data_IF_871983731657
#
_entry.id   IF_871983731657
#
_cell.length_a   1.000
_cell.length_b   1.000
_cell.length_c   1.000
_cell.angle_alpha   90.00
_cell.angle_beta   90.00
_cell.angle_gamma   90.00
#
_symmetry.space_group_name_H-M   'P 1'
#
loop_
_entity.id
_entity.type
_entity.pdbx_description
1 polymer ?
#
# COMPACT_ATOMS: atom_id res chain seq x y z
N UNK A 1 10.82 71.30 -3.69
CA UNK A 1 11.23 70.33 -4.50
C UNK A 1 12.75 69.88 -3.83
N UNK A 2 11.96 68.00 -3.88
CA UNK A 2 13.35 67.20 -4.35
C UNK A 2 12.72 65.64 -3.62
N UNK A 3 13.00 64.99 -5.00
CA UNK A 3 11.60 63.97 -4.76
C UNK A 3 12.75 62.58 -3.99
N UNK A 4 12.21 62.07 -2.71
CA UNK A 4 12.31 60.77 -2.40
C UNK A 4 12.40 59.56 -3.07
N UNK A 5 13.60 58.65 -3.41
CA UNK A 5 13.47 58.18 -4.51
C UNK A 5 12.83 56.72 -4.05
N UNK A 6 11.97 55.93 -4.35
CA UNK A 6 11.44 54.61 -4.16
C UNK A 6 12.58 53.58 -4.45
N UNK A 7 12.67 52.87 -3.15
CA UNK A 7 13.62 51.65 -2.88
C UNK A 7 12.21 50.61 -2.81
N UNK A 8 12.07 50.08 -4.40
CA UNK A 8 11.17 48.96 -4.10
C UNK A 8 11.92 47.74 -3.87
N UNK A 9 11.51 47.18 -2.67
CA UNK A 9 12.51 45.65 -2.74
C UNK A 9 11.04 44.88 -3.52
N UNK A 10 12.21 43.77 -4.88
CA UNK A 10 10.93 42.64 -4.97
C UNK A 10 11.11 41.64 -4.28
N UNK A 11 9.88 41.20 -3.18
CA UNK A 11 10.06 40.13 -2.41
C UNK A 11 9.12 38.84 -3.32
N UNK A 12 10.08 38.52 -4.20
CA UNK A 12 10.01 36.87 -5.07
C UNK A 12 9.63 35.80 -4.49
N UNK A 13 8.08 35.45 -3.80
CA UNK A 13 7.99 34.40 -3.11
C UNK A 13 8.02 33.23 -4.06
N UNK A 14 8.88 32.58 -3.58
CA UNK A 14 8.93 31.02 -4.55
C UNK A 14 7.89 30.20 -3.81
N UNK A 15 7.03 30.02 -4.45
CA UNK A 15 5.71 29.04 -4.10
C UNK A 15 6.61 27.33 -4.44
N UNK A 16 7.14 26.69 -3.69
CA UNK A 16 7.18 25.56 -3.73
C UNK A 16 5.88 24.43 -4.54
N UNK A 17 5.50 24.35 -5.60
CA UNK A 17 4.47 23.62 -5.62
C UNK A 17 4.28 22.42 -5.00
N UNK A 18 3.79 22.35 -3.46
CA UNK A 18 3.29 21.08 -2.97
C UNK A 18 2.40 20.14 -4.21
N UNK A 19 2.79 18.66 -4.46
CA UNK A 19 1.78 17.93 -5.48
C UNK A 19 1.32 17.43 -3.80
N UNK A 20 -0.38 17.63 -4.34
CA UNK A 20 -1.27 16.60 -3.14
C UNK A 20 -1.46 15.69 -4.43
N UNK A 21 -1.33 14.30 -3.83
CA UNK A 21 -1.33 12.62 -4.43
C UNK A 21 -2.18 12.26 -3.64
N UNK A 22 -3.38 11.34 -4.37
CA UNK A 22 -4.41 10.76 -4.39
C UNK A 22 -3.81 9.24 -4.04
N UNK A 23 -4.20 8.51 -3.14
CA UNK A 23 -3.84 6.83 -2.50
C UNK A 23 -4.48 5.97 -3.77
N UNK A 24 -5.41 6.07 -4.23
CA UNK A 24 -5.91 5.25 -4.92
C UNK A 24 -5.81 5.64 -7.20
N UNK A 25 -5.31 4.65 -7.90
CA UNK A 25 -5.38 4.88 -9.09
C UNK A 25 -6.32 4.12 -9.72
N UNK A 26 -7.51 4.43 -10.57
CA UNK A 26 -8.33 3.19 -11.41
C UNK A 26 -7.40 2.63 -12.66
N UNK A 27 -8.03 1.45 -12.78
CA UNK A 27 -7.31 0.87 -14.08
C UNK A 27 -8.13 0.69 -15.03
N UNK A 28 -7.62 -0.12 -16.21
CA UNK A 28 -8.71 -0.59 -16.95
C UNK A 28 -9.24 -1.48 -16.71
N UNK A 29 -10.82 -1.23 -17.06
CA UNK A 29 -12.11 -2.24 -16.63
C UNK A 29 -11.32 -3.67 -17.47
N UNK A 30 -12.35 -4.62 -17.10
CA UNK A 30 -12.06 -6.00 -17.11
C UNK A 30 -13.24 -6.57 -18.10
N UNK A 31 -13.72 -7.85 -18.24
CA UNK A 31 -14.66 -7.87 -18.57
C UNK A 31 -15.50 -8.17 -17.13
N UNK A 32 -16.93 -7.56 -17.10
CA UNK A 32 -17.93 -7.86 -16.12
C UNK A 32 -18.29 -9.09 -15.91
N UNK A 33 -18.71 -9.97 -14.76
CA UNK A 33 -19.14 -10.65 -14.23
C UNK A 33 -19.52 -10.85 -12.99
N UNK A 34 -19.62 -12.15 -12.41
CA UNK A 34 -19.31 -12.64 -10.81
C UNK A 34 -17.61 -12.20 -10.39
N UNK A 35 -17.93 -11.44 -8.79
CA UNK A 35 -16.94 -10.99 -8.42
C UNK A 35 -15.22 -12.32 -8.39
N UNK A 36 -15.55 -13.43 -8.28
CA UNK A 36 -14.55 -14.47 -8.29
C UNK A 36 -14.08 -14.41 -10.23
N UNK A 37 -14.78 -14.47 -10.44
CA UNK A 37 -14.40 -14.84 -12.95
C UNK A 37 -13.82 -13.00 -12.48
N UNK A 38 -14.17 -12.28 -12.65
CA UNK A 38 -13.51 -11.07 -11.95
C UNK A 38 -11.89 -10.81 -11.31
N UNK A 39 -12.25 -11.60 -10.09
CA UNK A 39 -10.66 -11.77 -9.43
C UNK A 39 -9.53 -12.33 -10.57
N UNK A 40 -10.21 -13.33 -10.90
CA UNK A 40 -9.55 -14.46 -11.52
C UNK A 40 -8.88 -13.58 -12.76
N UNK A 41 -9.83 -12.85 -13.56
CA UNK A 41 -8.80 -12.64 -14.82
C UNK A 41 -7.86 -11.13 -14.50
N UNK A 42 -8.11 -10.32 -13.42
CA UNK A 42 -7.15 -9.71 -12.93
C UNK A 42 -5.65 -10.08 -12.15
N UNK A 43 -6.09 -11.44 -11.38
CA UNK A 43 -4.94 -12.27 -11.17
C UNK A 43 -3.98 -12.50 -11.99
N UNK A 44 -4.75 -13.36 -12.92
CA UNK A 44 -4.13 -13.80 -14.17
C UNK A 44 -3.48 -12.30 -15.27
N UNK A 45 -3.74 -11.28 -15.47
CA UNK A 45 -2.99 -10.27 -15.70
C UNK A 45 -1.69 -9.68 -14.75
N UNK A 46 -2.00 -9.69 -13.66
CA UNK A 46 -0.70 -9.36 -12.60
C UNK A 46 0.08 -10.68 -12.92
N UNK A 47 0.20 -12.07 -12.74
CA UNK A 47 0.70 -12.73 -12.68
C UNK A 47 1.67 -12.97 -14.52
N UNK A 48 0.64 -12.72 -15.29
CA UNK A 48 1.43 -12.85 -16.85
C UNK A 48 2.37 -11.92 -16.99
N UNK A 49 2.48 -10.82 -16.03
CA UNK A 49 3.40 -9.93 -16.12
C UNK A 49 4.72 -9.65 -15.21
N UNK A 50 4.39 -10.79 -14.08
CA UNK A 50 5.32 -11.23 -13.33
C UNK A 50 5.29 -10.77 -11.59
N UNK A 51 3.94 -10.34 -11.62
CA UNK A 51 3.87 -10.02 -10.21
C UNK A 51 3.32 -11.44 -9.22
N UNK A 52 4.02 -11.96 -8.29
CA UNK A 52 3.61 -12.83 -7.36
C UNK A 52 1.69 -12.56 -6.38
N UNK A 53 0.69 -13.07 -7.00
CA UNK A 53 -0.44 -13.26 -6.64
C UNK A 53 -0.26 -13.96 -4.94
N UNK A 54 -0.20 -13.20 -3.93
CA UNK A 54 -0.78 -14.14 -2.88
C UNK A 54 -1.61 -14.09 -1.63
N UNK A 55 -2.78 -13.42 -2.04
CA UNK A 55 -4.45 -13.48 -2.00
C UNK A 55 -5.49 -12.79 -2.53
N UNK A 56 -6.66 -13.22 -2.19
CA UNK A 56 -7.57 -12.87 -2.75
C UNK A 56 -8.69 -12.80 -1.57
N UNK A 57 -9.22 -11.79 -1.68
CA UNK A 57 -10.18 -11.22 -0.59
C UNK A 57 -11.24 -10.83 -1.21
N UNK A 58 -12.57 -11.20 -0.73
CA UNK A 58 -13.93 -10.93 -1.55
C UNK A 58 -14.33 -10.62 0.75
N UNK A 59 -14.57 -9.29 1.06
CA UNK A 59 -15.20 -8.92 2.18
C UNK A 59 -16.47 -9.69 2.52
N UNK A 60 -16.76 -9.93 3.61
CA UNK A 60 -18.01 -10.83 3.92
C UNK A 60 -19.10 -9.29 3.90
N UNK A 61 -20.29 -9.79 3.35
CA UNK A 61 -21.31 -8.45 3.15
C UNK A 61 -21.31 -7.54 1.56
N UNK A 62 -19.58 -7.65 1.24
CA UNK A 62 -19.59 -7.03 -0.22
C UNK A 62 -19.45 -7.65 -1.20
N UNK A 63 -20.22 -9.37 -1.54
CA UNK A 63 -19.87 -10.30 -2.61
C UNK A 63 -19.50 -9.80 -4.06
N UNK A 64 -19.96 -8.88 -4.13
CA UNK A 64 -20.15 -8.12 -6.09
C UNK A 64 -18.72 -7.44 -6.14
N UNK A 65 -17.52 -7.56 -4.82
CA UNK A 65 -16.59 -6.94 -4.78
C UNK A 65 -15.19 -7.34 -3.88
N UNK A 66 -14.09 -7.46 -4.15
CA UNK A 66 -12.63 -8.13 -3.25
C UNK A 66 -11.23 -7.20 -3.90
N UNK A 67 -10.57 -7.55 -3.05
CA UNK A 67 -8.99 -7.38 -3.19
C UNK A 67 -8.57 -8.12 -3.75
N UNK A 68 -7.56 -8.27 -4.47
CA UNK A 68 -5.96 -9.11 -4.60
C UNK A 68 -4.78 -8.62 -3.91
N UNK A 69 -4.01 -9.52 -3.87
CA UNK A 69 -2.62 -8.88 -2.88
C UNK A 69 -1.92 -9.68 -4.13
N UNK A 70 -0.68 -9.14 -4.46
CA UNK A 70 0.60 -9.35 -5.37
C UNK A 70 1.84 -8.57 -4.72
N UNK A 71 2.94 -9.57 -5.24
CA UNK A 71 3.90 -8.75 -4.48
C UNK A 71 4.92 -8.41 -5.94
N UNK A 72 5.86 -7.31 -5.85
CA UNK A 72 6.59 -7.31 -6.45
C UNK A 72 8.02 -7.58 -6.31
N UNK A 73 8.97 -7.99 -7.21
CA UNK A 73 10.32 -8.51 -6.97
C UNK A 73 11.09 -7.46 -6.24
N UNK A 74 11.23 -6.49 -7.00
CA UNK A 74 11.86 -5.41 -6.94
C UNK A 74 11.45 -4.64 -5.74
N UNK A 75 10.27 -4.36 -5.62
CA UNK A 75 9.97 -4.19 -4.02
C UNK A 75 10.09 -4.41 -2.80
N UNK A 76 10.12 -6.29 -3.15
CA UNK A 76 10.35 -7.12 -1.92
C UNK A 76 11.64 -6.63 -1.76
N UNK A 77 12.79 -7.23 -2.63
CA UNK A 77 14.05 -6.31 -2.12
C UNK A 77 14.76 -5.09 -2.13
N UNK A 78 13.54 -3.81 -2.43
CA UNK A 78 13.71 -3.08 -1.55
C UNK A 78 13.47 -2.89 -0.03
N UNK A 79 12.48 -3.61 0.04
CA UNK A 79 11.91 -3.61 1.42
C UNK A 79 12.76 -4.19 2.37
N UNK A 80 13.32 -5.21 1.95
CA UNK A 80 14.07 -6.56 2.57
C UNK A 80 15.47 -5.80 2.72
N UNK A 81 16.11 -4.81 2.30
CA UNK A 81 17.25 -3.91 2.27
C UNK A 81 16.67 -2.48 3.18
N UNK A 82 15.73 -2.13 3.40
CA UNK A 82 14.83 -1.10 4.21
C UNK A 82 14.76 -1.95 5.75
N UNK A 83 14.69 -2.94 5.93
CA UNK A 83 13.84 -3.68 7.12
C UNK A 83 13.08 -3.04 7.67
N UNK A 84 12.82 -3.53 9.17
CA UNK A 84 11.48 -3.40 10.25
C UNK A 84 10.05 -2.93 9.15
N UNK A 85 9.23 -1.92 9.76
CA UNK A 85 8.42 -1.30 9.34
C UNK A 85 7.97 -1.36 8.15
N UNK A 86 8.54 -1.30 7.29
CA UNK A 86 8.48 -1.13 5.97
C UNK A 86 8.07 -2.43 5.12
N UNK A 87 8.14 -3.46 6.04
CA UNK A 87 7.27 -4.94 5.43
C UNK A 87 6.03 -4.31 5.14
N UNK A 88 5.07 -3.37 5.50
CA UNK A 88 3.58 -3.13 5.50
C UNK A 88 3.44 -2.71 4.27
N UNK A 89 4.02 -2.22 3.51
CA UNK A 89 4.34 -1.84 1.85
C UNK A 89 4.77 -3.18 1.01
N UNK A 90 4.83 -4.28 1.46
CA UNK A 90 5.30 -5.60 0.45
C UNK A 90 3.90 -5.81 -0.23
N UNK A 91 2.75 -5.85 0.87
CA UNK A 91 1.68 -6.31 -0.06
C UNK A 91 0.94 -5.24 -0.87
N UNK A 92 1.00 -5.43 -2.47
CA UNK A 92 0.39 -4.61 -3.23
C UNK A 92 -1.24 -4.90 -3.55
N UNK A 93 -2.01 -4.00 -3.40
CA UNK A 93 -3.26 -4.07 -2.86
C UNK A 93 -4.13 -3.64 -4.44
N UNK A 94 -5.03 -4.12 -5.18
CA UNK A 94 -5.69 -4.27 -6.15
C UNK A 94 -7.33 -4.49 -6.12
N UNK A 95 -7.80 -3.78 -5.84
CA UNK A 95 -9.86 -4.05 -5.75
C UNK A 95 -9.94 -4.19 -7.33
N UNK A 96 -11.28 -4.80 -6.86
CA UNK A 96 -11.99 -5.05 -8.27
C UNK A 96 -13.23 -5.32 -7.67
N UNK A 97 -14.39 -5.02 -8.74
CA UNK A 97 -15.89 -5.52 -8.41
C UNK A 97 -16.56 -6.41 -9.69
N UNK A 98 -17.64 -6.97 -9.71
CA UNK A 98 -18.29 -7.94 -10.35
C UNK A 98 -18.76 -6.82 -12.04
N UNK A 99 -18.57 -5.46 -11.84
CA UNK A 99 -18.81 -4.51 -12.85
C UNK A 99 -17.48 -4.39 -14.32
N UNK A 100 -16.24 -4.88 -13.62
CA UNK A 100 -15.05 -5.26 -14.16
C UNK A 100 -14.38 -4.04 -13.45
N UNK A 101 -14.59 -3.01 -12.83
CA UNK A 101 -13.63 -2.34 -12.29
C UNK A 101 -13.03 -2.20 -11.50
N UNK A 102 -11.36 -1.80 -11.94
CA UNK A 102 -10.25 -2.21 -11.11
C UNK A 102 -9.64 -1.33 -10.83
N UNK A 103 -9.09 -1.54 -9.56
CA UNK A 103 -8.25 0.08 -9.07
C UNK A 103 -6.90 -0.77 -8.11
N UNK A 104 -5.80 -0.06 -8.21
CA UNK A 104 -4.54 -0.18 -7.36
C UNK A 104 -3.93 0.95 -6.46
N UNK A 105 -3.71 0.41 -5.68
CA UNK A 105 -2.52 0.97 -4.87
C UNK A 105 -2.00 2.12 -5.62
N UNK A 106 -1.99 3.82 -5.57
CA UNK A 106 -0.99 4.33 -5.69
C UNK A 106 0.56 3.94 -5.50
N UNK A 107 1.50 3.55 -5.66
CA UNK A 107 2.67 3.81 -5.24
C UNK A 107 3.07 4.69 -4.59
N UNK A 108 3.43 5.94 -5.48
CA UNK A 108 3.81 6.79 -4.73
C UNK A 108 3.24 7.48 -3.87
N UNK A 109 1.96 7.19 -2.92
CA UNK A 109 1.42 7.56 -2.33
C UNK A 109 1.73 7.13 -1.27
N UNK A 110 1.41 6.29 -1.39
CA UNK A 110 1.78 4.19 -0.14
C UNK A 110 3.01 4.25 0.07
N UNK A 111 3.89 4.56 -0.83
CA UNK A 111 5.84 4.22 -0.61
C UNK A 111 6.38 5.95 0.28
N UNK A 112 5.43 6.52 0.12
CA UNK A 112 5.80 7.89 0.82
C UNK A 112 5.79 8.43 2.44
N UNK A 113 4.46 7.39 2.37
CA UNK A 113 3.46 6.74 3.28
C UNK A 113 4.26 5.80 4.52
N UNK A 114 4.54 4.74 3.63
CA UNK A 114 5.62 3.50 4.65
C UNK A 114 6.95 3.69 4.83
N UNK A 115 7.32 4.00 3.83
CA UNK A 115 9.22 4.41 3.87
C UNK A 115 9.54 5.56 4.37
N UNK A 116 8.90 6.30 4.26
CA UNK A 116 9.24 7.71 5.01
C UNK A 116 10.54 8.53 4.96
N UNK A 117 11.35 8.37 5.85
CA UNK A 117 12.98 9.13 5.75
C UNK A 117 13.37 7.96 4.54
N UNK A 118 13.02 6.59 4.54
CA UNK A 118 13.93 5.51 3.42
C UNK A 118 13.24 5.92 2.09
N UNK A 119 12.34 6.92 1.68
CA UNK A 119 11.23 6.97 0.63
C UNK A 119 12.87 7.27 -0.52
N UNK A 120 13.61 8.57 -0.54
CA UNK A 120 14.43 8.39 -1.39
C UNK A 120 15.17 7.65 -1.60
N UNK A 121 15.82 6.82 -1.12
CA UNK A 121 16.72 5.52 -1.30
C UNK A 121 15.67 4.65 -1.68
N UNK A 122 14.71 4.63 -2.06
CA UNK A 122 13.92 3.54 -2.47
C UNK A 122 13.00 3.72 -3.86
N UNK A 123 12.71 5.50 -4.07
CA UNK A 123 12.55 6.27 -5.01
C UNK A 123 12.26 5.45 -6.64
N UNK A 124 13.16 4.66 -6.82
CA UNK A 124 13.62 4.02 -7.78
C UNK A 124 12.95 2.76 -8.29
N UNK A 125 12.95 1.98 -6.91
CA UNK A 125 11.78 0.54 -7.05
C UNK A 125 10.38 1.55 -7.06
N UNK A 126 10.35 2.32 -6.23
CA UNK A 126 9.01 2.76 -6.64
C UNK A 126 8.23 3.61 -7.65
N UNK A 127 8.94 4.34 -8.33
CA UNK A 127 9.25 4.37 -9.94
C UNK A 127 8.95 3.16 -10.35
N UNK A 128 10.04 2.22 -10.51
CA UNK A 128 10.02 0.64 -11.31
C UNK A 128 8.65 0.06 -11.57
N UNK A 129 7.83 -0.13 -9.49
CA UNK A 129 6.38 -0.60 -9.36
C UNK A 129 5.74 -0.03 -10.46
N UNK A 130 5.64 1.79 -9.82
CA UNK A 130 4.26 2.44 -10.97
C UNK A 130 4.57 2.00 -12.28
N UNK A 131 5.79 2.07 -12.52
CA UNK A 131 5.61 1.85 -14.36
C UNK A 131 5.39 0.42 -14.89
N UNK A 132 5.42 -0.78 -14.16
CA UNK A 132 5.06 -2.00 -13.99
C UNK A 132 3.55 -2.58 -13.92
N UNK A 133 2.94 -1.94 -12.59
CA UNK A 133 1.57 -1.94 -12.63
C UNK A 133 0.92 -1.12 -13.60
N UNK A 134 1.57 0.36 -14.24
CA UNK A 134 0.41 0.50 -15.52
C UNK A 134 0.54 0.08 -16.43
N UNK A 135 1.59 -0.38 -16.95
CA UNK A 135 1.80 -1.37 -17.91
C UNK A 135 1.05 -2.82 -17.98
N UNK A 136 0.88 -3.30 -16.57
CA UNK A 136 -0.13 -4.54 -16.54
C UNK A 136 -1.31 -4.10 -16.65
N UNK A 137 -1.46 -3.49 -15.76
CA UNK A 137 -3.51 -2.75 -15.46
C UNK A 137 -3.53 -1.23 -16.12
N UNK A 138 -2.90 -0.71 -16.66
CA UNK A 138 -3.19 0.50 -17.32
C UNK A 138 -2.75 1.96 -16.16
N UNK A 139 -3.31 2.84 -16.60
CA UNK A 139 -3.32 3.85 -15.60
C UNK A 139 -4.68 5.16 -15.72
N UNK A 140 -5.64 4.49 -14.94
CA UNK A 140 -6.83 6.38 -15.15
C UNK A 140 -6.68 7.07 -14.09
N UNK A 141 -7.96 7.42 -13.52
CA UNK A 141 -8.07 8.84 -12.71
C UNK A 141 -7.88 7.70 -11.25
N UNK A 142 -6.91 9.11 -10.52
CA UNK A 142 -6.58 9.10 -9.15
C UNK A 142 -8.19 9.38 -7.81
N UNK A 143 -8.10 9.04 -7.06
CA UNK A 143 -8.96 8.83 -6.61
C UNK A 143 -8.74 8.63 -5.01
N UNK A 144 -9.70 8.68 -3.75
CA UNK A 144 -9.87 8.62 -2.41
C UNK A 144 -9.12 10.04 -1.95
N UNK A 145 -9.47 10.99 -1.70
CA UNK A 145 -8.67 11.91 -1.42
C UNK A 145 -7.13 12.54 -2.05
N UNK A 146 -6.73 13.67 -1.48
CA UNK A 146 -5.44 13.56 -1.38
C UNK A 146 -4.75 14.26 -0.36
N UNK A 147 -3.07 14.18 -0.15
CA UNK A 147 -2.46 14.55 0.94
C UNK A 147 -0.64 15.24 0.28
N UNK A 148 -0.67 16.14 0.87
CA UNK A 148 0.53 16.74 0.25
C UNK A 148 2.40 16.23 0.42
N UNK A 149 2.58 15.00 -0.87
CA UNK A 149 3.77 14.30 -0.38
C UNK A 149 4.57 14.74 0.36
N UNK A 150 4.90 15.95 1.12
CA UNK A 150 5.42 15.88 2.19
C UNK A 150 5.34 15.74 3.74
N UNK A 151 3.68 15.71 4.00
CA UNK A 151 3.10 15.22 4.59
C UNK A 151 2.99 13.71 5.16
N UNK A 152 2.97 13.02 3.87
CA UNK A 152 2.44 11.77 4.03
C UNK A 152 3.59 10.94 5.05
N UNK A 153 4.88 11.22 4.93
CA UNK A 153 5.64 10.65 5.73
C UNK A 153 5.70 10.96 7.20
N UNK A 154 4.81 11.51 7.89
CA UNK A 154 4.28 12.14 9.17
C UNK A 154 2.79 11.83 9.32
N UNK A 155 1.78 11.46 8.15
CA UNK A 155 0.19 11.37 8.52
C UNK A 155 0.31 10.57 9.27
N UNK A 156 -0.67 11.08 10.38
CA UNK A 156 -1.32 10.21 11.21
C UNK A 156 -2.85 10.88 11.53
N UNK A 157 -3.94 10.24 11.61
CA UNK A 157 -5.33 10.64 11.31
C UNK A 157 -5.79 12.16 12.20
N UNK A 158 -5.59 12.10 13.37
CA UNK A 158 -5.74 13.69 14.40
C UNK A 158 -4.66 13.80 15.15
N UNK A 159 -4.11 15.09 15.61
CA UNK A 159 -2.95 15.45 16.79
C UNK A 159 -4.04 14.66 17.83
N UNK A 160 -2.51 14.17 18.63
CA UNK A 160 -2.30 13.25 19.65
C UNK A 160 -3.08 11.72 19.22
N UNK A 161 -3.06 11.31 17.73
CA UNK A 161 -2.93 9.91 17.48
C UNK A 161 -1.53 9.26 17.43
N UNK A 162 -1.27 7.56 17.39
CA UNK A 162 -0.40 7.37 17.27
C UNK A 162 -0.03 7.64 15.15
N UNK A 163 1.63 7.63 15.17
CA UNK A 163 2.25 7.72 14.13
C UNK A 163 2.39 6.33 13.73
N UNK A 164 2.88 6.44 12.01
CA UNK A 164 2.86 4.88 11.51
C UNK A 164 4.04 4.17 12.05
N UNK A 165 4.89 4.31 13.08
CA UNK A 165 6.26 3.88 13.57
C UNK A 165 5.92 3.80 14.88
N UNK A 166 4.78 4.23 16.20
CA UNK A 166 4.45 4.12 16.85
C UNK A 166 3.29 2.53 17.32
N UNK A 167 4.68 1.41 17.41
CA UNK A 167 4.43 0.01 17.29
C UNK A 167 3.67 -0.79 18.74
N UNK A 168 3.07 -0.87 18.95
CA UNK A 168 2.22 -1.82 20.03
C UNK A 168 3.11 -3.11 20.05
N UNK A 169 3.95 -3.58 21.08
CA UNK A 169 3.79 -4.84 21.76
C UNK A 169 2.97 -5.70 21.87
N UNK A 170 2.43 -6.48 21.15
CA UNK A 170 1.44 -7.50 21.77
C UNK A 170 1.91 -8.89 22.75
N UNK A 171 2.64 -9.38 22.06
CA UNK A 171 3.25 -10.75 22.57
C UNK A 171 5.07 -11.04 22.49
N UNK A 172 5.66 -11.00 23.08
CA UNK A 172 6.77 -11.65 22.92
C UNK A 172 7.51 -13.25 22.77
N UNK A 173 8.26 -14.05 21.78
CA UNK A 173 8.06 -15.18 21.34
C UNK A 173 9.98 -15.54 21.81
N UNK A 174 10.22 -16.87 22.10
CA UNK A 174 11.31 -17.07 21.57
C UNK A 174 12.59 -17.12 20.98
N UNK A 175 12.03 -17.02 19.45
CA UNK A 175 12.50 -16.72 18.20
C UNK A 175 11.73 -16.28 17.08
N UNK A 176 11.88 -15.78 16.18
CA UNK A 176 11.29 -15.18 14.53
C UNK A 176 10.51 -16.41 14.34
N UNK A 177 10.84 -17.42 13.98
CA UNK A 177 10.00 -18.84 14.05
C UNK A 177 9.15 -18.52 14.45
N UNK A 178 9.11 -18.93 15.83
CA UNK A 178 8.04 -19.31 17.30
C UNK A 178 6.95 -18.30 16.96
N UNK A 179 7.24 -16.82 16.84
CA UNK A 179 6.35 -15.74 16.43
C UNK A 179 5.64 -16.61 15.26
N UNK A 180 6.19 -16.14 14.24
CA UNK A 180 5.42 -16.83 12.90
C UNK A 180 4.52 -17.57 12.86
N UNK A 181 4.85 -18.84 13.66
CA UNK A 181 4.53 -20.41 13.91
C UNK A 181 3.29 -19.83 14.94
N UNK A 182 3.03 -19.18 16.12
CA UNK A 182 1.90 -18.68 16.55
C UNK A 182 0.83 -18.10 16.24
N UNK A 183 1.51 -16.73 15.17
CA UNK A 183 0.39 -16.43 13.96
C UNK A 183 -0.34 -17.41 13.54
N UNK A 184 0.52 -18.16 12.45
CA UNK A 184 -0.11 -19.05 11.98
C UNK A 184 -0.99 -20.02 12.36
N UNK A 185 -1.21 -20.60 13.42
CA UNK A 185 -1.67 -21.13 14.42
C UNK A 185 -3.25 -20.94 14.67
N UNK A 186 -2.84 -19.82 15.27
CA UNK A 186 -3.81 -18.49 15.70
C UNK A 186 -5.18 -18.59 14.31
N UNK A 187 -4.41 -17.69 13.35
CA UNK A 187 -4.98 -17.90 12.46
C UNK A 187 -5.48 -19.13 11.69
N UNK A 188 -4.95 -20.38 11.84
CA UNK A 188 -5.62 -21.48 11.27
C UNK A 188 -6.80 -22.03 12.00
N UNK A 189 -6.73 -21.88 13.48
CA UNK A 189 -7.68 -22.40 14.66
C UNK A 189 -8.90 -21.19 14.14
N UNK A 190 -8.80 -19.57 13.41
CA UNK A 190 -9.75 -19.18 13.42
C UNK A 190 -10.01 -18.35 14.95
N UNK A 191 -9.19 -17.84 15.82
CA UNK A 191 -9.01 -17.30 16.62
C UNK A 191 -9.77 -16.09 16.71
N UNK A 192 -10.35 -15.47 17.61
CA UNK A 192 -11.51 -14.30 17.44
C UNK A 192 -12.06 -14.08 16.14
N UNK A 193 -12.54 -14.80 15.23
CA UNK A 193 -13.12 -14.47 13.88
C UNK A 193 -11.97 -14.50 12.59
N UNK A 194 -10.68 -14.01 13.28
CA UNK A 194 -9.85 -13.86 12.03
C UNK A 194 -9.35 -14.80 11.85
N UNK A 195 -8.88 -15.03 9.67
CA UNK A 195 -8.38 -15.89 9.11
C UNK A 195 -7.53 -14.99 8.21
N UNK A 196 -6.22 -15.72 7.76
CA UNK A 196 -5.30 -15.95 6.55
C UNK A 196 -5.76 -15.11 5.07
N UNK A 197 -5.69 -14.13 5.08
CA UNK A 197 -5.61 -13.53 3.51
C UNK A 197 -4.40 -14.15 2.73
N UNK A 198 -3.53 -13.43 3.33
CA UNK A 198 -1.74 -13.60 2.64
C UNK A 198 -0.73 -13.38 3.97
N UNK A 199 0.41 -14.13 3.37
CA UNK A 199 1.55 -13.78 4.51
C UNK A 199 2.83 -13.46 3.64
N UNK A 200 3.83 -12.62 3.81
CA UNK A 200 5.37 -12.28 3.56
C UNK A 200 5.83 -12.47 4.80
N UNK A 201 6.93 -13.30 4.59
CA UNK A 201 7.81 -13.59 5.96
C UNK A 201 9.49 -13.33 5.03
N UNK A 202 9.84 -12.59 5.36
CA UNK A 202 11.52 -12.31 5.50
C UNK A 202 12.59 -13.05 6.60
N UNK A 203 12.82 -13.79 6.32
CA UNK A 203 13.26 -14.44 7.60
C UNK A 203 14.53 -14.65 7.96
N UNK A 204 15.77 -14.10 6.99
CA UNK A 204 17.13 -13.16 7.12
C UNK A 204 16.85 -11.69 7.48
N UNK A 205 15.87 -11.05 7.38
CA UNK A 205 15.73 -10.04 8.01
C UNK A 205 14.90 -9.77 9.50
N UNK A 206 14.44 -10.76 9.61
CA UNK A 206 13.40 -11.47 10.61
C UNK A 206 11.67 -10.36 10.77
N UNK A 207 11.59 -10.37 9.54
CA UNK A 207 10.54 -9.29 9.31
C UNK A 207 9.11 -10.16 8.68
N UNK A 208 7.96 -10.29 9.02
CA UNK A 208 6.95 -10.73 8.48
C UNK A 208 5.82 -9.61 8.63
N UNK A 209 4.60 -9.93 7.60
CA UNK A 209 3.72 -8.77 7.83
C UNK A 209 2.36 -10.01 7.03
N UNK A 210 1.21 -9.89 7.93
CA UNK A 210 -0.20 -10.91 7.70
C UNK A 210 -1.06 -9.69 7.60
N UNK A 211 -1.45 -10.13 6.22
CA UNK A 211 -2.82 -9.75 5.79
C UNK A 211 -4.07 -10.58 6.57
N UNK A 212 -5.03 -10.26 7.40
CA UNK A 212 -6.10 -11.36 8.02
C UNK A 212 -7.72 -10.88 7.53
N UNK A 213 -8.07 -11.92 7.26
CA UNK A 213 -9.53 -11.04 7.02
C UNK A 213 -10.39 -11.27 8.70
N UNK A 214 -10.88 -10.03 8.93
CA UNK A 214 -11.85 -10.21 10.41
C UNK A 214 -13.62 -10.40 10.12
N UNK A 215 -13.97 -12.30 10.56
CA UNK A 215 -15.04 -12.37 9.95
C UNK A 215 -16.29 -12.37 11.58
N UNK A 216 -15.99 -11.22 12.12
CA UNK A 216 -16.83 -10.68 13.50
C UNK A 216 -18.27 -10.53 12.64
N UNK A 217 -19.19 -11.00 13.46
CA UNK A 217 -20.35 -9.72 13.31
C UNK A 217 -20.48 -8.25 13.63
N UNK A 218 -20.43 -7.38 12.20
CA UNK A 218 -20.61 -6.44 12.47
C UNK A 218 -21.80 -5.76 13.87
#
# INVERSE_FOLDING_TARGET
>A
MKPIKYLLASMVVFSSTAFATSPYLSADPVAAGDAKSVGMEVAKKLTGAGFDVIGTYIPKGIEDSGVIVATDKGMLDAIAKTGRDSIVGAAIRIGFDSKGQVSYMNPEYWYRAYLRKNYAANENAVKALEAHLKATLGAGKAFGGDVDESDLAKYHYMFGMEYFDDDRDLAQHDSFEKAVDAVKANLAKKVAGTSEVYQIVMPEQKIAVFGVAMNDKA
#
